data_IF_986031336819
#
_entry.id   IF_986031336819
#
_cell.length_a   1.000
_cell.length_b   1.000
_cell.length_c   1.000
_cell.angle_alpha   90.00
_cell.angle_beta   90.00
_cell.angle_gamma   90.00
#
_symmetry.space_group_name_H-M   'P 1'
#
loop_
_entity.id
_entity.type
_entity.pdbx_description
1 polymer ?
#
# COMPACT_ATOMS: atom_id res chain seq x y z
N UNK A 1 5.58 -5.48 -12.52
CA UNK A 1 4.33 -5.74 -11.00
C UNK A 1 4.40 -4.15 -11.06
N UNK A 2 3.02 -3.47 -10.96
CA UNK A 2 2.95 -2.02 -10.60
C UNK A 2 3.70 -1.67 -8.95
N UNK A 3 4.03 -0.63 -8.87
CA UNK A 3 4.36 -0.01 -7.46
C UNK A 3 3.80 0.82 -7.18
N UNK A 4 3.79 1.15 -6.21
CA UNK A 4 3.28 3.05 -5.81
C UNK A 4 4.13 3.55 -5.37
N UNK A 5 4.59 4.45 -6.06
CA UNK A 5 5.16 6.05 -5.98
C UNK A 5 4.87 7.36 -5.06
N UNK A 6 5.43 7.59 -4.44
CA UNK A 6 5.34 9.46 -4.03
C UNK A 6 5.41 10.38 -5.08
N UNK A 7 5.22 11.19 -5.31
CA UNK A 7 5.58 12.35 -6.74
C UNK A 7 7.06 12.71 -6.59
N UNK A 8 8.13 12.84 -5.27
CA UNK A 8 9.18 12.88 -4.88
C UNK A 8 10.24 11.45 -5.50
N UNK A 9 9.37 10.29 -5.66
CA UNK A 9 10.24 9.45 -6.20
C UNK A 9 10.49 9.15 -7.57
N UNK A 10 9.22 9.95 -8.17
CA UNK A 10 9.26 10.03 -9.65
C UNK A 10 10.27 10.22 -10.26
N UNK A 11 11.01 9.88 -11.21
CA UNK A 11 11.52 10.68 -12.27
C UNK A 11 10.89 11.47 -12.63
N UNK A 12 12.08 12.61 -13.38
CA UNK A 12 11.46 14.10 -14.50
C UNK A 12 10.24 13.68 -15.24
N UNK A 13 10.53 12.83 -16.03
CA UNK A 13 9.65 12.82 -17.16
C UNK A 13 8.25 12.46 -16.46
N UNK A 14 8.32 10.93 -15.27
CA UNK A 14 7.09 10.74 -14.81
C UNK A 14 6.64 11.83 -14.03
N UNK A 15 7.32 12.96 -13.72
CA UNK A 15 7.01 14.29 -12.56
C UNK A 15 6.56 15.40 -13.52
N UNK A 16 6.64 15.24 -14.96
CA UNK A 16 5.73 16.23 -15.59
C UNK A 16 4.53 15.63 -16.17
N UNK A 17 4.28 14.01 -16.74
CA UNK A 17 3.19 13.50 -16.98
C UNK A 17 2.15 13.58 -15.49
N UNK A 18 3.00 13.52 -13.93
CA UNK A 18 1.86 13.31 -13.01
C UNK A 18 1.65 14.26 -12.82
N UNK A 19 2.03 15.96 -13.12
CA UNK A 19 1.51 16.91 -13.11
C UNK A 19 0.00 17.40 -14.00
N UNK A 20 -0.10 16.73 -14.92
CA UNK A 20 -0.98 16.86 -15.91
C UNK A 20 -2.16 15.98 -15.52
N UNK A 21 -1.72 14.85 -14.69
CA UNK A 21 -2.93 14.18 -14.19
C UNK A 21 -3.66 14.27 -13.02
N UNK A 22 -2.89 15.31 -12.39
CA UNK A 22 -3.53 15.75 -10.92
C UNK A 22 -4.46 16.94 -11.34
N UNK A 23 -5.96 16.29 -10.88
CA UNK A 23 -6.75 17.51 -10.33
C UNK A 23 -6.57 18.95 -9.56
N UNK A 24 -5.95 18.62 -8.66
CA UNK A 24 -5.34 19.88 -7.80
C UNK A 24 -4.08 20.98 -7.73
N UNK A 25 -3.71 20.26 -9.07
CA UNK A 25 -2.23 20.82 -9.21
C UNK A 25 -1.45 20.37 -7.99
N UNK A 26 -1.53 19.64 -7.15
CA UNK A 26 -0.70 19.19 -6.15
C UNK A 26 -0.34 17.60 -6.16
N UNK A 27 0.37 17.41 -7.10
CA UNK A 27 1.22 16.36 -7.68
C UNK A 27 1.29 15.61 -5.77
N UNK A 28 2.20 16.34 -5.26
CA UNK A 28 2.57 15.62 -4.09
C UNK A 28 1.83 14.93 -2.82
N UNK A 29 0.32 15.22 -3.22
CA UNK A 29 -0.65 14.94 -2.21
C UNK A 29 -1.03 13.48 -2.96
N UNK A 30 -0.39 12.91 -4.23
CA UNK A 30 -1.34 12.02 -4.78
C UNK A 30 -0.07 10.82 -4.53
N UNK A 31 -0.84 9.39 -4.41
CA UNK A 31 0.57 8.61 -5.22
C UNK A 31 0.05 8.14 -6.43
N UNK A 32 1.44 7.51 -7.46
CA UNK A 32 1.20 6.64 -8.40
C UNK A 32 1.56 5.73 -8.56
N UNK A 33 0.53 5.22 -9.09
CA UNK A 33 0.51 3.93 -9.97
C UNK A 33 1.38 3.47 -10.46
N UNK A 34 3.01 2.90 -10.85
CA UNK A 34 3.53 2.79 -11.89
C UNK A 34 3.52 1.52 -12.29
N UNK A 35 3.63 1.01 -13.58
CA UNK A 35 3.50 -0.25 -14.26
C UNK A 35 4.97 -0.62 -14.37
N UNK A 36 5.33 -1.85 -14.83
CA UNK A 36 6.45 -2.80 -14.97
C UNK A 36 6.97 -1.96 -15.76
N UNK A 37 6.59 -1.04 -16.82
CA UNK A 37 7.47 -0.44 -17.85
C UNK A 37 7.82 1.05 -17.31
N UNK A 38 7.22 1.38 -16.31
CA UNK A 38 7.66 3.14 -15.75
C UNK A 38 6.85 3.86 -16.23
N UNK A 39 5.63 3.78 -16.53
CA UNK A 39 4.14 4.15 -16.81
C UNK A 39 3.31 4.35 -16.01
N UNK A 40 3.17 6.03 -16.00
CA UNK A 40 1.78 6.21 -14.73
C UNK A 40 0.58 5.55 -15.61
N UNK A 41 -0.21 4.77 -14.03
CA UNK A 41 -0.96 4.04 -14.63
C UNK A 41 -2.52 4.90 -14.15
N UNK A 42 -1.84 5.28 -12.66
CA UNK A 42 -2.90 6.02 -12.08
C UNK A 42 -2.28 6.91 -11.25
N UNK A 43 -3.08 8.58 -10.57
CA UNK A 43 -3.00 9.35 -9.55
C UNK A 43 -4.18 8.74 -8.63
N UNK A 44 -3.66 8.79 -7.47
CA UNK A 44 -4.58 9.15 -5.59
C UNK A 44 -4.04 9.82 -4.69
N UNK A 45 -5.49 10.78 -4.75
CA UNK A 45 -4.98 11.34 -3.59
C UNK A 45 -4.63 10.72 -2.37
N UNK A 46 -3.97 11.05 -1.59
CA UNK A 46 -3.49 10.50 -0.43
C UNK A 46 -2.75 11.35 0.12
N UNK A 47 -2.68 11.17 1.80
CA UNK A 47 -1.74 11.88 2.82
C UNK A 47 -1.03 10.44 3.53
N UNK A 48 -0.14 10.10 2.72
CA UNK A 48 0.67 8.83 3.34
C UNK A 48 0.94 8.88 4.97
N UNK A 49 0.88 8.18 5.43
CA UNK A 49 1.41 8.26 6.88
C UNK A 49 3.16 7.71 7.03
N UNK A 50 3.54 7.02 6.58
CA UNK A 50 4.67 6.42 5.68
C UNK A 50 5.16 5.98 4.49
N UNK A 51 6.27 5.89 4.02
CA UNK A 51 6.17 5.57 2.41
C UNK A 51 6.64 3.53 2.68
N UNK A 52 5.95 2.98 1.30
CA UNK A 52 5.23 1.70 0.95
C UNK A 52 6.74 0.97 0.30
N UNK A 53 7.50 1.81 -0.33
CA UNK A 53 8.71 0.97 -1.09
C UNK A 53 7.52 0.36 -2.46
N UNK A 54 8.26 -0.98 -2.78
CA UNK A 54 7.82 -1.63 -3.88
C UNK A 54 6.53 -2.88 -3.27
N UNK A 55 5.27 -2.90 -3.83
CA UNK A 55 4.58 -3.54 -3.58
C UNK A 55 4.49 -5.18 -3.95
N UNK A 56 4.82 -6.01 -3.60
CA UNK A 56 4.84 -7.53 -3.72
C UNK A 56 3.17 -8.17 -3.05
N UNK A 57 2.73 -8.89 -4.54
CA UNK A 57 1.61 -9.95 -3.92
C UNK A 57 2.01 -10.88 -4.74
N UNK A 58 1.57 -12.23 -4.36
CA UNK A 58 1.66 -13.33 -5.02
C UNK A 58 0.46 -13.46 -6.33
N UNK A 59 0.37 -13.85 -7.28
CA UNK A 59 -0.51 -14.49 -8.52
C UNK A 59 -1.70 -14.97 -7.84
N UNK A 60 -1.82 -16.15 -7.20
CA UNK A 60 -2.83 -16.61 -6.28
C UNK A 60 -3.42 -15.34 -5.34
N UNK A 61 -2.85 -14.49 -4.72
CA UNK A 61 -3.50 -13.46 -3.81
C UNK A 61 -4.31 -12.48 -4.98
N UNK A 62 -3.38 -12.26 -5.86
CA UNK A 62 -4.56 -11.29 -6.95
C UNK A 62 -5.06 -11.74 -7.78
N UNK A 63 -5.40 -12.79 -7.67
CA UNK A 63 -6.90 -13.57 -8.01
C UNK A 63 -7.56 -14.02 -7.25
N UNK A 64 -6.96 -14.06 -5.66
CA UNK A 64 -8.03 -14.39 -4.47
C UNK A 64 -8.85 -12.94 -4.61
N UNK A 65 -8.38 -11.96 -4.54
CA UNK A 65 -8.54 -10.62 -4.48
C UNK A 65 -9.93 -10.29 -5.74
N UNK A 66 -9.29 -10.36 -6.83
CA UNK A 66 -9.85 -10.60 -8.14
C UNK A 66 -11.07 -10.87 -8.13
N UNK A 67 -11.30 -12.46 -7.40
CA UNK A 67 -12.89 -12.84 -7.14
C UNK A 67 -13.54 -12.88 -6.47
N UNK A 68 -13.23 -11.66 -5.30
CA UNK A 68 -14.26 -10.54 -4.53
C UNK A 68 -14.34 -9.40 -5.32
N UNK A 69 -13.82 -8.65 -6.52
CA UNK A 69 -13.79 -7.49 -6.90
C UNK A 69 -12.92 -6.14 -6.28
N UNK A 70 -12.13 -6.94 -5.47
CA UNK A 70 -11.31 -6.37 -5.03
C UNK A 70 -9.47 -6.07 -5.37
N UNK A 71 -8.94 -5.17 -5.09
CA UNK A 71 -7.22 -5.09 -5.66
C UNK A 71 -6.08 -5.04 -4.58
N UNK A 72 -5.04 -5.30 -4.39
CA UNK A 72 -4.03 -5.06 -3.69
C UNK A 72 -3.83 -4.02 -3.51
N UNK A 73 -3.99 -2.96 -4.79
CA UNK A 73 -3.39 -1.70 -4.48
C UNK A 73 -4.27 -0.77 -3.03
N UNK A 74 -5.63 -1.64 -3.58
CA UNK A 74 -6.89 -1.20 -2.33
C UNK A 74 -6.42 -1.08 -0.71
N UNK A 75 -5.99 -2.34 -0.68
CA UNK A 75 -5.06 -3.04 0.50
C UNK A 75 -3.81 -1.67 0.75
N UNK A 76 -2.78 -2.13 0.05
CA UNK A 76 -1.34 -0.81 0.16
C UNK A 76 -2.08 0.49 0.30
N UNK A 77 -3.01 1.06 -0.63
CA UNK A 77 -3.54 2.95 0.18
C UNK A 77 -3.90 2.63 1.50
N UNK A 78 -4.79 2.00 1.63
CA UNK A 78 -5.97 1.77 3.21
C UNK A 78 -4.53 1.71 4.35
N UNK A 79 -3.65 0.82 3.69
CA UNK A 79 -2.42 0.33 5.18
C UNK A 79 -1.65 1.67 5.12
N UNK A 80 -0.92 2.38 3.50
CA UNK A 80 -0.55 3.83 3.75
C UNK A 80 -0.95 4.80 4.35
N UNK A 81 -2.48 5.35 4.19
CA UNK A 81 -2.84 6.24 4.76
C UNK A 81 -3.47 5.79 6.29
N UNK A 82 -3.32 5.03 6.76
CA UNK A 82 -3.86 4.67 8.23
C UNK A 82 -5.29 4.51 8.16
N UNK A 83 -5.89 4.22 7.07
CA UNK A 83 -7.14 3.44 7.29
C UNK A 83 -7.24 2.27 7.80
N UNK A 84 -7.06 1.61 9.33
CA UNK A 84 -6.68 0.82 10.04
C UNK A 84 -8.13 0.28 10.24
N UNK A 85 -9.17 1.05 10.43
CA UNK A 85 -10.85 1.06 10.90
C UNK A 85 -10.96 -0.36 11.19
N UNK A 86 -10.31 -1.48 9.98
CA UNK A 86 -10.45 -2.98 11.21
C UNK A 86 -9.98 -3.51 12.04
N UNK A 87 -8.93 -2.74 11.95
CA UNK A 87 -7.80 -2.99 13.50
C UNK A 87 -8.36 -2.64 14.68
N UNK A 88 -7.83 -3.65 15.67
CA UNK A 88 -8.46 -3.30 17.07
C UNK A 88 -7.47 -1.47 17.59
N UNK A 89 -7.33 -0.98 18.64
CA UNK A 89 -7.01 0.50 18.74
C UNK A 89 -5.52 -0.29 19.05
N UNK A 90 -5.39 -1.17 19.65
CA UNK A 90 -3.80 -1.24 20.09
C UNK A 90 -2.74 -1.72 18.99
N UNK A 91 -3.71 -2.85 18.34
CA UNK A 91 -3.43 -3.37 16.49
C UNK A 91 -2.40 -1.52 16.16
N UNK A 92 -3.59 -0.79 16.29
CA UNK A 92 -3.20 0.54 15.29
C UNK A 92 -2.11 1.40 16.23
N UNK A 93 -2.28 1.23 17.12
CA UNK A 93 -1.64 2.19 18.31
C UNK A 93 0.50 1.71 17.86
N UNK A 94 0.32 0.19 17.54
CA UNK A 94 1.85 -0.42 17.31
C UNK A 94 2.22 -0.01 16.05
N UNK A 95 1.10 0.19 15.55
CA UNK A 95 0.90 0.76 13.79
C UNK A 95 2.14 1.73 13.95
N UNK A 96 1.43 3.05 14.96
CA UNK A 96 1.88 4.31 15.01
C UNK A 96 3.77 4.50 15.57
N UNK A 97 3.49 3.33 16.74
CA UNK A 97 4.59 3.49 17.69
C UNK A 97 5.87 2.75 16.74
N UNK A 98 5.49 1.67 15.72
CA UNK A 98 6.29 1.20 14.34
C UNK A 98 6.90 2.71 13.34
N UNK A 99 5.87 3.31 13.27
CA UNK A 99 6.22 4.31 12.37
C UNK A 99 7.37 5.32 12.67
N UNK A 100 6.92 5.67 14.10
CA UNK A 100 7.67 6.85 15.15
C UNK A 100 9.16 6.32 15.20
N UNK A 101 9.16 5.07 15.44
CA UNK A 101 10.91 4.13 16.10
C UNK A 101 11.43 3.71 14.86
N UNK A 102 10.55 3.42 13.43
CA UNK A 102 11.12 2.74 12.40
C UNK A 102 11.18 1.70 12.37
N UNK A 103 10.02 0.93 12.86
CA UNK A 103 9.35 -0.72 12.65
C UNK A 103 8.73 -0.92 11.99
N UNK A 104 8.46 -2.24 11.82
CA UNK A 104 7.88 -2.40 10.27
C UNK A 104 6.67 -2.30 10.57
N UNK A 105 5.18 -1.74 9.83
CA UNK A 105 3.50 -1.62 10.06
C UNK A 105 3.21 -2.38 8.94
N UNK A 106 2.05 -3.48 10.16
CA UNK A 106 1.23 -4.33 9.62
C UNK A 106 -0.05 -4.21 9.37
N UNK A 107 -0.72 -3.87 8.50
CA UNK A 107 -1.74 -3.84 9.40
C UNK A 107 -2.92 -5.66 8.51
N UNK A 108 -4.07 -5.60 9.10
CA UNK A 108 -5.39 -6.31 8.64
C UNK A 108 -6.65 -6.00 8.40
N UNK A 109 -6.71 -6.66 7.12
CA UNK A 109 -8.33 -6.49 6.87
C UNK A 109 -9.01 -7.48 6.21
N UNK A 110 -10.58 -7.70 5.89
CA UNK A 110 -11.22 -8.69 6.51
C UNK A 110 -11.31 -8.56 4.24
N UNK A 111 -11.56 -10.10 3.91
CA UNK A 111 -11.70 -10.30 2.64
C UNK A 111 -13.14 -10.98 2.33
N UNK A 112 -12.95 -12.12 3.37
CA UNK A 112 -14.53 -12.62 2.81
C UNK A 112 -14.51 -13.66 4.53
N UNK A 113 -15.89 -13.87 4.95
CA UNK A 113 -16.01 -15.13 5.83
C UNK A 113 -14.53 -14.74 7.40
N UNK A 114 -13.84 -15.87 6.81
CA UNK A 114 -12.90 -16.05 7.94
C UNK A 114 -11.38 -15.35 7.15
N UNK A 115 -11.66 -15.36 5.90
CA UNK A 115 -10.01 -15.19 5.60
C UNK A 115 -10.30 -12.91 5.56
N UNK A 116 -8.59 -12.96 5.83
CA UNK A 116 -8.40 -11.59 6.16
C UNK A 116 -7.04 -11.62 4.97
N UNK A 117 -6.82 -10.39 4.05
CA UNK A 117 -5.79 -9.26 3.79
C UNK A 117 -4.82 -8.47 4.83
N UNK A 118 -3.36 -9.06 5.22
CA UNK A 118 -2.31 -8.61 5.38
C UNK A 118 -1.28 -7.89 4.69
N UNK A 119 -1.45 -7.01 5.08
CA UNK A 119 -0.20 -6.02 4.52
C UNK A 119 1.09 -5.67 5.33
N UNK A 120 2.00 -5.91 4.88
CA UNK A 120 3.25 -5.30 5.94
C UNK A 120 4.35 -4.76 5.30
N UNK A 121 4.63 -3.21 5.52
CA UNK A 121 5.50 -2.41 5.06
C UNK A 121 6.78 -2.79 6.35
N UNK A 122 7.74 -3.20 5.72
CA UNK A 122 9.35 -3.67 6.45
C UNK A 122 9.82 -2.52 7.20
N UNK A 123 10.86 -2.46 8.17
CA UNK A 123 11.02 -1.77 8.76
C UNK A 123 11.96 -0.22 8.01
N UNK A 124 12.79 -1.05 6.94
CA UNK A 124 13.54 0.00 5.86
C UNK A 124 12.74 0.43 4.68
N UNK A 125 11.16 0.40 5.09
CA UNK A 125 10.39 0.97 4.05
C UNK A 125 10.66 0.80 2.73
N UNK A 126 11.16 0.09 2.07
CA UNK A 126 11.38 -0.97 1.07
C UNK A 126 10.58 -1.55 0.32
N UNK A 127 9.91 -2.30 0.74
CA UNK A 127 8.77 -3.21 0.57
C UNK A 127 7.61 -3.09 1.21
N UNK A 128 6.47 -3.65 0.89
CA UNK A 128 5.38 -4.06 0.85
C UNK A 128 4.84 -5.26 0.63
N UNK A 129 4.62 -6.08 1.93
CA UNK A 129 4.12 -7.45 1.00
C UNK A 129 2.32 -7.37 1.31
N UNK A 130 2.02 -8.01 0.85
CA UNK A 130 0.10 -8.64 0.43
C UNK A 130 0.35 -9.75 0.44
N UNK A 131 -0.46 -10.50 1.41
CA UNK A 131 -0.93 -11.88 1.33
C UNK A 131 -2.58 -11.87 1.96
N UNK A 132 -3.18 -13.07 1.46
CA UNK A 132 -3.92 -13.67 1.84
C UNK A 132 -4.20 -14.59 2.64
N UNK A 133 -5.45 -14.80 3.33
CA UNK A 133 -5.30 -16.37 4.25
C UNK A 133 -6.14 -16.43 5.31
N UNK A 134 -6.17 -17.30 5.89
CA UNK A 134 -7.44 -17.24 7.83
C UNK A 134 -6.56 -17.08 9.06
N UNK A 135 -5.03 -16.77 8.83
CA UNK A 135 -4.29 -16.63 9.84
C UNK A 135 -3.09 -15.48 9.61
N UNK A 136 -2.71 -15.54 10.54
CA UNK A 136 -1.75 -14.06 10.17
C UNK A 136 -0.21 -14.82 9.93
N UNK A 137 0.50 -14.87 8.80
CA UNK A 137 1.44 -14.93 8.14
C UNK A 137 2.56 -15.26 8.94
N UNK A 138 3.69 -16.44 9.45
CA UNK A 138 4.70 -16.35 10.83
C UNK A 138 5.63 -15.09 10.47
N UNK A 139 6.13 -15.22 8.93
CA UNK A 139 6.87 -14.48 8.73
C UNK A 139 6.79 -12.93 8.81
N UNK A 140 5.54 -12.44 9.98
CA UNK A 140 4.98 -11.04 9.50
C UNK A 140 5.45 -10.63 11.36
N UNK A 141 5.96 -11.20 12.57
CA UNK A 141 6.35 -11.07 13.44
C UNK A 141 7.01 -9.84 13.44
#
# INVERSE_FOLDING_TARGET
MPTLHYFHELSSDQRDEARTLAPSNAPEAQCYVVGSAGQIIRAVELKPLFPTGELAAGEVVRAQLASVGRSEIEFALRHATGDWSEMTPDEQARNLIAIEQGGAVLSRFSLRADHSVYVLTNAQRSSTTILAGVAQPADFE
#
